data_IF_251273230467
#
_entry.id   IF_251273230467
#
_cell.length_a   1.000
_cell.length_b   1.000
_cell.length_c   1.000
_cell.angle_alpha   90.00
_cell.angle_beta   90.00
_cell.angle_gamma   90.00
#
_symmetry.space_group_name_H-M   'P 1'
#
loop_
_entity.id
_entity.type
_entity.pdbx_description
1 polymer ?
#
# COMPACT_ATOMS: atom_id res chain seq x y z
N UNK A 1 9.88 -0.07 -8.41
CA UNK A 1 9.61 -1.43 -7.57
C UNK A 1 8.78 -2.48 -8.47
N UNK A 2 9.46 -3.70 -7.87
CA UNK A 2 8.52 -4.54 -8.34
C UNK A 2 8.15 -5.61 -7.22
N UNK A 3 6.77 -5.92 -7.71
CA UNK A 3 6.20 -7.27 -7.34
C UNK A 3 6.62 -8.43 -7.60
N UNK A 4 6.82 -9.77 -6.71
CA UNK A 4 7.18 -10.65 -7.14
C UNK A 4 6.55 -11.93 -6.05
N UNK A 5 5.87 -12.83 -6.48
CA UNK A 5 5.21 -14.05 -5.95
C UNK A 5 6.06 -15.15 -5.71
N UNK A 6 6.22 -15.90 -4.47
CA UNK A 6 6.81 -16.73 -4.30
C UNK A 6 5.99 -18.26 -4.77
N UNK A 7 5.82 -18.88 -5.65
CA UNK A 7 5.68 -20.46 -5.86
C UNK A 7 5.94 -21.84 -4.86
N UNK A 8 6.54 -21.27 -3.78
CA UNK A 8 7.33 -22.60 -2.87
C UNK A 8 7.71 -21.26 -1.80
N UNK A 9 7.71 -22.05 -0.33
CA UNK A 9 8.25 -21.64 0.63
C UNK A 9 10.04 -21.10 0.26
N UNK A 10 10.17 -19.98 0.86
CA UNK A 10 11.61 -19.26 0.56
C UNK A 10 12.31 -18.76 1.98
N UNK A 11 13.51 -19.25 2.24
CA UNK A 11 14.38 -18.65 2.92
C UNK A 11 13.59 -17.97 5.00
N UNK A 12 12.92 -18.96 4.86
CA UNK A 12 12.03 -19.00 6.58
C UNK A 12 11.10 -17.66 6.60
N UNK A 13 11.02 -16.70 5.58
CA UNK A 13 10.60 -15.30 5.51
C UNK A 13 9.55 -15.09 4.41
N UNK A 14 9.46 -16.34 3.43
CA UNK A 14 8.05 -16.01 2.41
C UNK A 14 7.61 -17.59 2.20
N UNK A 15 6.34 -17.18 2.39
CA UNK A 15 5.29 -18.78 2.21
C UNK A 15 5.08 -18.60 0.32
N UNK A 16 4.83 -19.51 0.34
CA UNK A 16 4.03 -19.95 -1.48
C UNK A 16 3.00 -18.77 -1.43
N UNK A 17 2.46 -18.00 -2.58
CA UNK A 17 1.55 -17.45 -2.64
C UNK A 17 1.64 -16.36 -2.08
N UNK A 18 2.82 -15.69 -1.26
CA UNK A 18 3.22 -14.63 -0.80
C UNK A 18 3.82 -13.68 -1.60
N UNK A 19 3.36 -12.55 -1.67
CA UNK A 19 3.44 -11.16 -2.75
C UNK A 19 5.02 -10.56 -1.63
N UNK A 20 5.98 -10.43 -2.24
CA UNK A 20 7.32 -9.50 -1.94
C UNK A 20 7.37 -8.48 -2.90
N UNK A 21 7.88 -7.34 -2.31
CA UNK A 21 8.27 -6.18 -2.87
C UNK A 21 9.73 -5.82 -3.45
N UNK A 22 10.29 -5.97 -4.31
CA UNK A 22 11.33 -5.76 -4.52
C UNK A 22 12.06 -4.92 -4.95
N UNK A 23 13.31 -4.46 -4.77
CA UNK A 23 14.25 -3.26 -5.29
C UNK A 23 15.03 -3.47 -5.91
N UNK A 24 15.31 -3.27 -7.22
CA UNK A 24 16.49 -3.75 -7.74
C UNK A 24 17.93 -3.38 -7.87
N UNK A 25 18.95 -3.87 -7.86
CA UNK A 25 20.07 -3.69 -6.99
C UNK A 25 21.00 -3.63 -8.03
N UNK A 26 22.52 -3.83 -7.80
CA UNK A 26 23.15 -4.37 -9.47
C UNK A 26 23.13 -5.43 -9.36
N UNK A 27 23.47 -6.70 -8.17
CA UNK A 27 23.61 -8.21 -8.93
C UNK A 27 22.16 -9.02 -8.37
N UNK A 28 21.92 -8.37 -7.26
CA UNK A 28 20.65 -8.28 -6.31
C UNK A 28 19.31 -7.78 -6.02
N UNK A 29 18.43 -8.30 -5.80
CA UNK A 29 17.12 -7.73 -5.62
C UNK A 29 17.03 -7.61 -3.76
N UNK A 30 16.38 -6.48 -3.43
CA UNK A 30 16.01 -6.60 -2.01
C UNK A 30 15.10 -6.90 -1.94
N UNK A 31 14.46 -7.90 -1.11
CA UNK A 31 13.25 -8.29 -1.30
C UNK A 31 12.54 -7.84 0.32
N UNK A 32 11.36 -7.06 0.14
CA UNK A 32 10.48 -6.69 1.47
C UNK A 32 11.77 -5.79 2.83
N UNK A 33 12.81 -5.27 2.20
CA UNK A 33 13.80 -4.62 2.47
C UNK A 33 14.18 -5.85 4.27
N UNK A 34 14.49 -6.63 3.71
CA UNK A 34 14.66 -7.73 4.53
C UNK A 34 16.05 -8.16 4.39
N UNK A 35 15.80 -8.79 3.19
CA UNK A 35 16.92 -9.64 2.73
C UNK A 35 17.83 -9.29 1.16
N UNK A 36 18.67 -9.06 0.77
CA UNK A 36 19.15 -9.40 -0.76
C UNK A 36 19.62 -10.85 -1.12
N UNK A 37 18.44 -10.43 -2.31
CA UNK A 37 18.53 -12.36 -3.18
C UNK A 37 19.31 -12.11 -4.28
N UNK A 38 20.09 -12.95 -4.43
CA UNK A 38 20.50 -13.02 -6.04
C UNK A 38 19.23 -12.81 -7.08
N UNK A 39 20.07 -12.00 -8.36
CA UNK A 39 18.48 -12.18 -9.41
C UNK A 39 18.17 -13.31 -9.44
N UNK A 40 19.43 -13.99 -10.57
CA UNK A 40 18.84 -15.72 -11.10
C UNK A 40 18.87 -16.09 -9.56
N UNK A 41 19.06 -16.28 -8.55
CA UNK A 41 18.09 -17.17 -7.12
C UNK A 41 17.04 -17.26 -6.80
N UNK A 42 16.41 -15.90 -7.32
CA UNK A 42 14.93 -15.26 -6.67
C UNK A 42 14.16 -15.46 -7.99
N UNK A 43 14.15 -16.07 -9.19
CA UNK A 43 13.67 -16.10 -10.13
C UNK A 43 13.37 -18.11 -10.43
N UNK A 44 13.98 -18.90 -9.81
CA UNK A 44 13.92 -20.04 -9.40
C UNK A 44 12.70 -20.41 -8.22
N UNK A 45 12.12 -19.30 -7.50
CA UNK A 45 11.68 -19.94 -6.58
C UNK A 45 10.20 -18.80 -6.80
N UNK A 46 9.76 -18.04 -7.86
CA UNK A 46 8.46 -17.18 -8.13
C UNK A 46 8.42 -16.76 -9.66
N UNK A 47 7.59 -15.69 -9.71
CA UNK A 47 7.68 -14.72 -10.58
C UNK A 47 7.16 -13.23 -10.78
N UNK A 48 7.80 -12.76 -11.29
CA UNK A 48 7.48 -11.17 -11.02
C UNK A 48 5.90 -10.80 -11.81
N UNK A 49 5.51 -10.48 -11.16
CA UNK A 49 3.34 -9.79 -11.28
C UNK A 49 3.73 -8.48 -11.62
N UNK A 50 2.93 -8.57 -12.59
CA UNK A 50 2.53 -6.99 -13.08
C UNK A 50 1.18 -6.21 -12.14
N UNK A 51 1.41 -5.72 -11.29
CA UNK A 51 -0.14 -5.30 -10.82
C UNK A 51 -0.32 -3.57 -11.53
N UNK A 52 -1.48 -3.73 -11.72
CA UNK A 52 -2.22 -2.23 -12.07
C UNK A 52 -2.80 -1.78 -10.63
N UNK A 53 -2.59 -0.51 -10.34
CA UNK A 53 -3.20 0.38 -9.51
C UNK A 53 -3.90 0.96 -9.58
N UNK A 54 -5.36 1.35 -9.73
CA UNK A 54 -6.18 1.76 -10.32
C UNK A 54 -6.49 2.91 -8.96
N UNK A 55 -6.56 4.47 -9.01
CA UNK A 55 -7.32 5.51 -7.89
C UNK A 55 -8.36 5.87 -8.04
N UNK A 56 -9.35 5.31 -7.05
CA UNK A 56 -10.46 5.65 -7.03
C UNK A 56 -10.90 7.06 -7.18
N UNK A 57 -11.44 7.81 -8.29
CA UNK A 57 -12.18 9.04 -8.00
C UNK A 57 -12.32 9.66 -9.46
N UNK A 58 -12.75 11.04 -9.66
CA UNK A 58 -12.85 10.93 -10.99
C UNK A 58 -12.18 12.72 -11.46
N UNK A 59 -12.43 13.18 -12.50
CA UNK A 59 -11.59 14.06 -13.65
C UNK A 59 -12.86 15.36 -13.16
N UNK A 60 -13.19 16.34 -12.56
CA UNK A 60 -13.82 17.10 -12.64
C UNK A 60 -13.11 18.55 -13.72
N UNK A 61 -13.56 19.74 -14.29
CA UNK A 61 -13.26 20.27 -14.93
C UNK A 61 -13.82 21.54 -14.42
N UNK A 62 -13.21 22.84 -14.46
CA UNK A 62 -13.61 24.19 -13.69
C UNK A 62 -13.99 25.15 -14.98
N UNK A 63 -13.86 24.58 -16.40
CA UNK A 63 -13.29 25.17 -17.14
C UNK A 63 -12.27 26.08 -17.51
N UNK A 64 -11.34 25.73 -16.41
CA UNK A 64 -10.23 26.26 -17.04
C UNK A 64 -9.42 25.27 -16.90
N UNK A 65 -8.92 24.19 -15.51
CA UNK A 65 -8.18 23.03 -15.30
C UNK A 65 -9.04 21.99 -14.86
N UNK A 66 -8.31 20.70 -15.55
CA UNK A 66 -9.25 19.39 -15.16
C UNK A 66 -8.56 18.79 -13.75
N UNK A 67 -9.41 18.51 -13.06
CA UNK A 67 -8.89 18.46 -10.94
C UNK A 67 -8.96 17.01 -11.18
N UNK A 68 -8.14 16.18 -10.39
CA UNK A 68 -8.73 14.80 -10.07
C UNK A 68 -9.35 15.18 -9.07
N UNK A 69 -10.43 14.22 -8.41
CA UNK A 69 -10.82 14.43 -7.66
C UNK A 69 -11.09 12.83 -7.17
N UNK A 70 -10.33 12.68 -5.80
CA UNK A 70 -9.90 11.83 -5.20
C UNK A 70 -11.74 10.96 -4.34
N UNK A 71 -11.63 9.70 -4.32
CA UNK A 71 -12.63 9.11 -3.52
C UNK A 71 -12.24 9.70 -2.02
N UNK A 72 -13.26 10.31 -1.14
CA UNK A 72 -12.75 10.16 -0.12
C UNK A 72 -13.54 9.34 1.45
N UNK A 73 -14.86 8.62 0.49
CA UNK A 73 -15.31 7.77 1.48
C UNK A 73 -14.77 6.40 1.74
N UNK A 74 -14.37 6.41 2.61
CA UNK A 74 -13.41 5.05 2.74
C UNK A 74 -14.29 3.82 4.07
N UNK A 75 -14.72 3.03 3.40
CA UNK A 75 -15.76 2.27 4.05
C UNK A 75 -14.58 0.19 4.39
N UNK A 76 -15.08 -0.21 5.76
CA UNK A 76 -14.63 -1.88 5.17
C UNK A 76 -14.69 -2.20 4.20
N UNK A 77 -13.58 -2.97 3.85
CA UNK A 77 -13.34 -4.05 2.65
C UNK A 77 -12.55 -2.91 1.71
N UNK A 78 -12.14 -1.70 1.92
CA UNK A 78 -11.76 -1.13 0.70
C UNK A 78 -10.20 -1.05 1.15
N UNK A 79 -9.62 -1.35 -0.32
CA UNK A 79 -8.00 -0.97 -0.54
C UNK A 79 -7.57 0.36 -0.28
N UNK A 80 -6.77 0.59 0.29
CA UNK A 80 -5.84 1.72 0.22
C UNK A 80 -4.09 1.81 -0.15
N UNK A 81 -3.65 2.85 -0.33
CA UNK A 81 -1.99 2.92 -0.44
C UNK A 81 -1.62 3.88 0.48
N UNK A 82 -0.67 3.60 1.59
CA UNK A 82 -0.36 4.61 2.17
C UNK A 82 1.15 5.57 0.92
N UNK A 83 0.97 6.80 1.59
CA UNK A 83 1.94 7.36 0.71
C UNK A 83 3.89 7.15 0.55
N UNK A 84 3.75 6.31 1.69
CA UNK A 84 5.14 5.60 1.19
C UNK A 84 5.32 4.48 0.47
N UNK A 85 4.31 3.64 -0.16
CA UNK A 85 4.07 3.02 -1.07
C UNK A 85 3.27 1.46 -0.81
N UNK A 86 3.00 1.48 0.62
CA UNK A 86 2.77 0.15 1.43
C UNK A 86 1.13 0.02 0.75
N UNK A 87 0.17 -1.16 0.88
CA UNK A 87 -1.08 -1.41 0.36
C UNK A 87 -1.65 -1.94 2.02
N UNK A 88 -2.63 -1.60 2.29
CA UNK A 88 -3.59 -2.05 3.28
C UNK A 88 -5.02 -2.21 3.17
N UNK A 89 -5.75 -3.11 3.70
CA UNK A 89 -7.16 -3.29 3.87
C UNK A 89 -7.67 -2.66 5.01
N UNK A 90 -8.90 -1.96 4.76
CA UNK A 90 -9.80 -1.10 5.63
C UNK A 90 -10.13 -2.69 6.32
N UNK A 91 -10.67 -2.84 7.65
CA UNK A 91 -11.07 -4.02 8.49
C UNK A 91 -12.30 -3.30 8.89
N UNK A 92 -12.53 -2.89 9.74
CA UNK A 92 -13.16 -2.09 10.05
C UNK A 92 -13.34 -0.30 10.36
N UNK A 93 -14.14 -0.19 10.93
CA UNK A 93 -14.26 1.23 11.74
C UNK A 93 -15.06 1.47 12.61
N UNK A 94 -14.49 1.86 13.85
CA UNK A 94 -15.08 2.09 14.96
C UNK A 94 -15.11 3.32 16.10
N UNK A 95 -15.41 3.28 17.29
CA UNK A 95 -15.40 4.11 17.93
C UNK A 95 -14.39 4.03 19.22
N UNK A 96 -13.52 4.73 19.21
CA UNK A 96 -12.66 4.53 20.84
C UNK A 96 -13.61 4.54 21.67
N UNK A 97 -13.90 3.97 22.95
CA UNK A 97 -15.25 4.34 23.90
C UNK A 97 -13.98 4.92 24.86
N UNK A 98 -13.09 5.43 25.08
CA UNK A 98 -12.68 6.69 26.10
C UNK A 98 -12.83 7.84 25.63
N UNK A 99 -12.36 8.30 24.17
CA UNK A 99 -12.63 9.42 23.32
C UNK A 99 -13.64 10.10 22.52
N UNK A 100 -14.43 8.71 22.28
CA UNK A 100 -15.63 8.91 21.11
C UNK A 100 -14.67 9.18 20.42
N UNK A 101 -13.69 9.26 20.15
CA UNK A 101 -12.76 9.40 18.46
C UNK A 101 -13.65 8.19 17.42
N UNK A 102 -13.84 8.66 15.90
CA UNK A 102 -14.17 7.52 15.31
C UNK A 102 -12.60 6.76 14.80
N UNK A 103 -12.24 5.50 14.84
CA UNK A 103 -11.35 4.86 14.66
C UNK A 103 -11.28 4.07 13.08
N UNK A 104 -9.65 3.95 12.85
CA UNK A 104 -9.86 2.96 11.28
C UNK A 104 -8.63 2.01 12.06
N UNK A 105 -9.26 1.04 11.84
CA UNK A 105 -8.72 -0.62 12.22
C UNK A 105 -8.56 -1.54 10.28
N UNK A 106 -6.98 -1.22 10.24
CA UNK A 106 -6.81 -1.31 8.66
C UNK A 106 -5.32 -2.88 9.03
N UNK A 107 -5.07 -3.52 7.90
CA UNK A 107 -4.39 -4.44 7.57
C UNK A 107 -3.23 -4.42 6.53
N UNK A 108 -1.89 -4.53 7.15
CA UNK A 108 -1.27 -4.70 5.84
C UNK A 108 -1.50 -5.63 5.19
N UNK A 109 -1.29 -5.01 3.40
CA UNK A 109 -1.35 -6.61 2.43
C UNK A 109 0.28 -7.34 2.23
N UNK A 110 1.34 -7.09 3.08
CA UNK A 110 2.66 -7.18 2.75
C UNK A 110 2.73 -8.41 3.76
N UNK A 111 2.23 -8.06 5.14
CA UNK A 111 2.80 -9.07 6.59
C UNK A 111 1.71 -8.76 7.73
N UNK A 112 0.52 -9.08 7.01
CA UNK A 112 -0.99 -9.26 7.89
C UNK A 112 -0.91 -8.48 9.19
N UNK A 113 -0.33 -7.53 9.50
CA UNK A 113 0.15 -6.63 10.45
C UNK A 113 -1.46 -6.06 10.74
N UNK A 114 -2.12 -5.42 11.87
CA UNK A 114 -3.37 -4.86 11.99
C UNK A 114 -2.80 -3.61 13.02
N UNK A 115 -3.22 -2.52 12.24
CA UNK A 115 -2.90 -1.07 12.94
C UNK A 115 -4.01 -0.29 13.16
N UNK A 116 -4.02 0.62 14.13
CA UNK A 116 -5.28 1.41 14.56
C UNK A 116 -5.05 2.77 14.35
N UNK A 117 -5.58 4.17 13.73
CA UNK A 117 -5.21 5.22 13.80
C UNK A 117 -6.43 5.78 13.89
N UNK A 118 -6.42 7.12 14.57
CA UNK A 118 -7.68 8.29 14.53
C UNK A 118 -8.01 7.96 12.85
N UNK A 119 -9.50 8.34 12.64
CA UNK A 119 -9.86 8.84 11.08
C UNK A 119 -9.63 9.82 10.49
N UNK A 120 -9.51 10.68 11.78
CA UNK A 120 -9.15 12.17 11.28
C UNK A 120 -7.46 12.20 10.56
N UNK A 121 -6.76 11.33 11.66
CA UNK A 121 -5.55 11.20 10.70
C UNK A 121 -5.11 10.40 9.43
N UNK A 122 -5.89 9.22 9.49
CA UNK A 122 -6.14 8.34 8.28
C UNK A 122 -6.43 9.20 7.22
N UNK A 123 -7.32 10.33 7.29
CA UNK A 123 -7.77 10.95 5.86
C UNK A 123 -6.99 12.01 5.78
N UNK A 124 -6.13 12.28 6.73
CA UNK A 124 -5.26 13.49 6.43
C UNK A 124 -4.64 13.65 5.19
N UNK A 125 -3.73 14.89 5.26
CA UNK A 125 -2.35 15.10 4.02
C UNK A 125 -1.36 14.78 4.39
N UNK A 126 -0.75 14.60 3.59
CA UNK A 126 0.85 14.45 3.76
C UNK A 126 1.12 15.68 4.68
N UNK A 127 2.55 15.50 5.62
CA UNK A 127 2.95 16.40 6.20
C UNK A 127 3.97 17.27 5.25
N UNK A 128 4.13 17.79 4.50
CA UNK A 128 4.94 18.49 3.55
C UNK A 128 6.09 19.07 4.24
N UNK A 129 6.22 19.43 5.66
CA UNK A 129 7.15 19.91 6.42
C UNK A 129 7.98 18.98 6.73
N UNK A 130 7.79 17.77 6.66
CA UNK A 130 8.22 16.59 6.88
C UNK A 130 8.68 15.71 5.84
N UNK A 131 7.61 15.65 5.13
CA UNK A 131 7.62 14.71 3.29
C UNK A 131 7.79 15.76 2.53
N UNK A 132 8.62 16.48 2.32
CA UNK A 132 8.70 17.60 0.77
C UNK A 132 8.27 16.65 -0.53
N UNK A 133 9.08 15.54 -0.53
CA UNK A 133 9.29 15.07 -2.29
C UNK A 133 8.09 13.80 -2.36
N UNK A 134 6.95 13.93 -1.33
CA UNK A 134 6.13 13.00 -1.41
C UNK A 134 5.04 13.04 -2.75
N UNK A 135 5.16 11.60 -3.11
CA UNK A 135 4.56 11.83 -5.01
C UNK A 135 2.91 12.15 -4.29
N UNK A 136 2.29 11.40 -3.59
CA UNK A 136 0.77 11.55 -2.72
C UNK A 136 0.83 12.39 -2.00
N UNK A 137 -0.77 13.41 -2.44
CA UNK A 137 -1.00 14.18 -1.47
C UNK A 137 -2.09 14.07 -0.17
N UNK A 138 -2.66 12.74 -0.14
CA UNK A 138 -3.14 12.35 1.38
C UNK A 138 -2.11 11.09 1.91
N UNK A 139 -2.40 10.97 3.21
CA UNK A 139 -2.11 9.43 4.12
C UNK A 139 -2.52 8.65 3.20
N UNK A 140 -3.54 8.29 2.90
CA UNK A 140 -4.05 7.26 2.18
C UNK A 140 -5.53 7.37 1.04
N UNK A 141 -4.82 6.69 0.38
CA UNK A 141 -5.84 6.70 -1.57
C UNK A 141 -6.47 5.50 -1.50
N UNK A 142 -7.64 5.51 -1.72
CA UNK A 142 -8.70 4.44 -2.35
C UNK A 142 -8.18 4.04 -3.66
N UNK A 143 -7.50 2.70 -3.51
CA UNK A 143 -7.14 2.06 -4.69
C UNK A 143 -7.98 0.61 -5.07
N UNK A 144 -7.84 0.15 -6.30
CA UNK A 144 -8.17 -0.72 -6.27
C UNK A 144 -6.79 -1.62 -7.08
N UNK A 145 -6.53 -2.96 -6.73
CA UNK A 145 -5.32 -3.74 -7.10
C UNK A 145 -6.06 -4.77 -8.23
N UNK A 146 -5.44 -5.02 -9.39
CA UNK A 146 -5.53 -5.88 -10.27
C UNK A 146 -4.26 -6.77 -10.66
N UNK A 147 -4.37 -8.07 -11.11
CA UNK A 147 -2.92 -8.67 -11.48
C UNK A 147 -3.40 -8.83 -13.22
#
# INVERSE_FOLDING_TARGET
MSQFRFNEDFANNWKSGQIAICEEKENDYLVDNVALVDKDELLKHGEFITMNVQIFGHMESNGVDDLFMYDRDFQPGDTVQHFKGGFYKIVTIGTNTETEEKMVVYQSLKDQKVWIRPYDMFISKVDRKKYPDADQSYRFIKVKITA
#
